data_IF_476832446958
#
_entry.id   IF_476832446958
#
_cell.length_a   1.000
_cell.length_b   1.000
_cell.length_c   1.000
_cell.angle_alpha   90.00
_cell.angle_beta   90.00
_cell.angle_gamma   90.00
#
_symmetry.space_group_name_H-M   'P 1'
#
loop_
_entity.id
_entity.type
_entity.pdbx_description
1 polymer ?
#
# COMPACT_ATOMS: atom_id res chain seq x y z
N UNK A 1 22.27 9.36 10.19
CA UNK A 1 22.28 8.88 9.26
C UNK A 1 20.93 9.43 8.34
N UNK A 2 21.29 10.50 7.72
CA UNK A 2 19.22 11.04 7.19
C UNK A 2 18.46 9.87 6.63
N UNK A 3 18.95 9.80 5.52
CA UNK A 3 18.20 8.73 5.24
C UNK A 3 17.46 7.34 6.32
N UNK A 4 18.47 6.51 6.85
CA UNK A 4 18.38 5.23 7.49
C UNK A 4 17.70 6.25 9.06
N UNK A 5 17.39 7.34 9.35
CA UNK A 5 16.16 7.94 10.37
C UNK A 5 15.28 7.89 9.70
N UNK A 6 14.76 8.69 8.84
CA UNK A 6 13.71 8.38 7.90
C UNK A 6 13.29 7.54 7.30
N UNK A 7 13.98 6.53 7.14
CA UNK A 7 13.29 4.89 6.99
C UNK A 7 13.21 4.37 8.07
N UNK A 8 13.70 4.43 9.54
CA UNK A 8 13.33 4.01 10.75
C UNK A 8 12.27 4.33 11.15
N UNK A 9 11.64 5.99 11.22
CA UNK A 9 10.75 6.73 11.29
C UNK A 9 8.96 6.34 10.28
N UNK A 10 9.42 6.18 9.38
CA UNK A 10 8.67 5.47 8.39
C UNK A 10 7.90 4.05 8.50
N UNK A 11 9.05 2.98 8.89
CA UNK A 11 8.86 1.63 8.65
C UNK A 11 8.79 1.11 10.08
N UNK A 12 8.58 2.21 11.47
CA UNK A 12 8.50 1.79 12.63
C UNK A 12 7.27 0.97 12.65
N UNK A 13 6.29 0.77 12.02
CA UNK A 13 4.89 0.45 12.10
C UNK A 13 4.95 -1.63 11.98
N UNK A 14 5.79 -1.33 11.08
CA UNK A 14 7.01 -2.99 10.77
C UNK A 14 7.26 -3.80 12.66
N UNK A 15 7.43 -2.71 13.07
CA UNK A 15 7.91 -3.28 14.53
C UNK A 15 7.07 -3.18 15.77
N UNK A 16 5.51 -2.74 15.49
CA UNK A 16 4.89 -3.06 16.39
C UNK A 16 4.58 -4.69 16.72
N UNK A 17 4.28 -4.93 18.39
CA UNK A 17 4.45 -5.92 18.58
C UNK A 17 3.26 -6.85 18.29
N UNK A 18 1.91 -6.08 18.08
CA UNK A 18 0.86 -6.57 17.62
C UNK A 18 0.88 -6.51 16.29
N UNK A 19 -0.63 -7.05 15.75
CA UNK A 19 -0.91 -6.83 13.83
C UNK A 19 -1.80 -5.26 14.21
N UNK A 20 -1.11 -4.75 12.47
CA UNK A 20 -1.53 -3.91 12.31
C UNK A 20 -1.94 -3.79 10.98
N UNK A 21 -3.57 -3.48 11.32
CA UNK A 21 -4.45 -2.71 10.15
C UNK A 21 -4.41 -1.33 8.98
N UNK A 22 -4.28 -1.47 8.34
CA UNK A 22 -4.50 -0.61 7.37
C UNK A 22 -5.72 -0.12 6.82
N UNK A 23 -6.57 0.76 7.46
CA UNK A 23 -7.68 2.04 6.85
C UNK A 23 -7.52 2.25 6.14
N UNK A 24 -8.26 1.80 4.69
CA UNK A 24 -7.99 2.96 3.28
C UNK A 24 -8.82 3.54 3.23
N UNK A 25 -9.51 5.05 4.15
CA UNK A 25 -10.50 5.51 3.73
C UNK A 25 -10.39 6.42 2.65
N UNK A 26 -10.35 6.22 1.46
CA UNK A 26 -9.69 7.15 0.43
C UNK A 26 -8.64 6.90 -0.09
N UNK A 27 -8.32 7.56 -1.71
CA UNK A 27 -7.04 7.49 -1.92
C UNK A 27 -5.76 7.51 -2.02
N UNK A 28 -5.31 6.30 -1.65
CA UNK A 28 -3.91 6.13 -1.22
C UNK A 28 -2.56 6.08 -2.09
N UNK A 29 -1.61 6.80 -2.78
CA UNK A 29 -0.78 7.09 -3.68
C UNK A 29 0.62 7.30 -3.04
N UNK A 30 1.55 6.59 -3.72
CA UNK A 30 2.81 6.86 -3.54
C UNK A 30 3.19 6.71 -2.16
N UNK A 31 3.70 7.14 -1.38
CA UNK A 31 4.04 7.33 0.44
C UNK A 31 3.28 6.88 0.98
N UNK A 32 1.84 7.07 0.68
CA UNK A 32 0.39 6.18 1.61
C UNK A 32 0.32 4.93 1.13
N UNK A 33 0.40 4.57 0.01
CA UNK A 33 0.21 3.38 -0.26
C UNK A 33 1.68 2.15 -0.05
N UNK A 34 2.46 2.48 0.29
CA UNK A 34 4.07 2.20 0.64
C UNK A 34 3.43 2.13 2.10
N UNK A 35 3.04 2.49 3.29
CA UNK A 35 2.91 2.62 4.84
C UNK A 35 2.03 1.29 4.66
N UNK A 36 0.69 1.88 3.93
CA UNK A 36 -0.77 0.73 3.83
C UNK A 36 0.44 -1.12 3.72
N UNK A 37 1.06 -1.06 2.68
CA UNK A 37 1.43 -2.41 2.31
C UNK A 37 2.66 -2.84 3.49
N UNK A 38 3.13 -1.78 4.33
CA UNK A 38 3.86 -2.37 4.96
C UNK A 38 2.95 -2.62 6.51
N UNK A 39 1.92 -2.62 6.32
CA UNK A 39 1.01 -3.09 7.61
C UNK A 39 0.97 -4.67 7.35
N UNK A 40 0.32 -5.41 8.41
CA UNK A 40 0.02 -6.68 8.01
C UNK A 40 -1.17 -7.27 7.08
N UNK A 41 -2.46 -6.33 7.45
CA UNK A 41 -3.62 -6.36 6.80
C UNK A 41 -4.29 -5.16 6.04
N UNK A 42 -4.65 -4.78 5.20
CA UNK A 42 -5.41 -3.87 4.31
C UNK A 42 -6.73 -3.99 4.48
N UNK A 43 -7.76 -2.96 4.32
CA UNK A 43 -9.12 -2.94 4.27
C UNK A 43 -9.61 -1.56 3.21
N UNK A 44 -9.90 -2.01 2.33
CA UNK A 44 -10.18 -0.51 1.44
C UNK A 44 -11.70 -0.68 1.36
N UNK A 45 -11.90 1.25 1.47
CA UNK A 45 -12.69 1.66 0.95
C UNK A 45 -13.55 1.58 -0.55
N UNK A 46 -14.74 1.53 -1.37
CA UNK A 46 -14.87 0.43 -2.51
C UNK A 46 -14.84 1.61 -3.08
N UNK A 47 -14.67 3.00 -2.94
CA UNK A 47 -14.15 4.41 -4.12
C UNK A 47 -13.34 4.86 -4.14
N UNK A 48 -11.95 4.19 -3.02
CA UNK A 48 -10.79 4.64 -2.72
C UNK A 48 -9.33 4.12 -4.55
N UNK A 49 -8.99 4.59 -4.61
CA UNK A 49 -7.58 4.44 -5.61
C UNK A 49 -6.62 4.67 -5.00
N UNK A 50 -5.74 3.52 -5.52
CA UNK A 50 -4.73 3.13 -4.62
C UNK A 50 -3.72 2.72 -5.70
N UNK A 51 -2.02 3.31 -5.70
CA UNK A 51 -1.19 2.89 -6.63
C UNK A 51 0.44 3.63 -6.10
N UNK A 52 1.44 3.24 -7.02
CA UNK A 52 3.00 3.06 -6.72
C UNK A 52 3.48 4.12 -7.92
N UNK A 53 2.58 5.56 -8.25
CA UNK A 53 2.79 6.61 -9.23
C UNK A 53 4.17 7.07 -9.18
N UNK A 54 5.39 6.42 -9.01
CA UNK A 54 6.65 7.51 -8.91
C UNK A 54 7.81 6.97 -10.01
N UNK A 55 6.99 6.54 -10.45
CA UNK A 55 7.70 6.49 -12.30
C UNK A 55 7.48 7.69 -13.36
N UNK A 56 6.07 7.98 -12.66
CA UNK A 56 5.16 9.21 -13.68
C UNK A 56 6.32 10.39 -13.25
N UNK A 57 7.07 10.43 -12.34
CA UNK A 57 7.60 11.29 -11.67
C UNK A 57 9.19 11.07 -12.45
N UNK A 58 9.60 9.96 -12.62
CA UNK A 58 10.83 9.81 -12.94
C UNK A 58 11.86 9.49 -11.55
N UNK A 59 11.01 9.00 -10.79
CA UNK A 59 11.63 8.28 -9.55
C UNK A 59 11.46 6.50 -9.49
N UNK A 60 12.48 6.52 -8.94
CA UNK A 60 12.67 5.13 -8.32
C UNK A 60 11.63 4.85 -7.27
N UNK A 61 10.98 3.53 -7.03
CA UNK A 61 9.84 3.44 -6.42
C UNK A 61 10.45 3.32 -4.66
N UNK A 62 10.24 4.21 -3.80
CA UNK A 62 10.85 4.94 -2.40
C UNK A 62 10.04 3.65 -1.49
N UNK A 63 10.20 3.74 -0.24
CA UNK A 63 9.57 3.17 1.14
C UNK A 63 9.38 1.90 1.14
N UNK A 64 10.51 1.60 0.64
CA UNK A 64 10.15 -0.11 0.57
C UNK A 64 8.99 -0.50 -0.47
N UNK A 65 8.81 0.00 -0.90
CA UNK A 65 7.44 -0.69 -2.26
C UNK A 65 8.10 -1.56 -2.66
N UNK A 66 9.25 -1.44 -3.61
CA UNK A 66 10.01 -2.64 -4.36
C UNK A 66 10.29 -3.87 -3.51
N UNK A 67 10.17 -4.17 -2.05
CA UNK A 67 10.24 -5.16 -1.08
C UNK A 67 8.88 -5.57 -0.78
N UNK A 68 8.02 -4.94 -0.60
CA UNK A 68 7.22 -5.40 -0.38
C UNK A 68 5.80 -6.01 -0.88
N UNK A 69 5.77 -5.09 -1.70
CA UNK A 69 4.81 -4.81 -2.99
C UNK A 69 4.90 -6.50 -3.99
N UNK A 70 5.68 -6.81 -4.18
CA UNK A 70 6.26 -8.53 -4.65
C UNK A 70 5.55 -9.48 -3.88
N UNK A 71 5.42 -9.66 -2.71
CA UNK A 71 5.58 -9.80 -1.44
C UNK A 71 3.96 -10.51 -1.07
N UNK A 72 3.19 -9.48 -1.76
CA UNK A 72 1.63 -8.98 -1.35
C UNK A 72 1.00 -9.36 -2.94
N UNK A 73 1.75 -8.54 -4.11
CA UNK A 73 0.86 -9.39 -5.15
C UNK A 73 1.48 -9.78 -6.19
N UNK A 74 2.32 -10.47 -5.64
CA UNK A 74 3.72 -11.64 -6.71
C UNK A 74 4.26 -10.28 -7.46
N UNK A 75 5.64 -11.10 -7.90
CA UNK A 75 6.50 -10.42 -8.95
C UNK A 75 5.62 -9.76 -9.96
N UNK A 76 4.91 -10.72 -10.85
CA UNK A 76 4.35 -10.32 -12.14
C UNK A 76 2.94 -9.15 -11.88
N UNK A 77 2.47 -8.82 -10.78
CA UNK A 77 1.73 -7.68 -10.59
C UNK A 77 2.04 -6.57 -10.16
N UNK A 78 3.80 -6.80 -9.04
CA UNK A 78 4.56 -5.81 -8.80
C UNK A 78 4.85 -5.43 -9.71
N UNK A 79 6.02 -5.59 -10.94
CA UNK A 79 6.22 -5.02 -11.77
C UNK A 79 6.28 -4.53 -12.66
N UNK A 80 4.54 -4.64 -12.64
CA UNK A 80 3.62 -3.94 -13.88
C UNK A 80 3.26 -2.97 -12.87
N UNK A 81 2.96 -2.37 -11.70
CA UNK A 81 2.69 -1.75 -11.06
C UNK A 81 3.80 -0.42 -10.84
N UNK A 82 5.13 -1.18 -10.66
CA UNK A 82 6.04 -0.20 -10.62
C UNK A 82 6.51 0.39 -11.65
N UNK A 83 6.28 -0.05 -12.86
CA UNK A 83 7.21 0.28 -14.04
C UNK A 83 6.28 1.02 -14.80
N UNK A 84 4.71 0.94 -14.54
CA UNK A 84 3.71 1.31 -15.24
C UNK A 84 3.44 3.02 -14.40
N UNK A 85 3.42 2.82 -13.20
CA UNK A 85 2.79 3.57 -12.79
C UNK A 85 1.11 3.60 -12.43
N UNK A 86 0.45 2.60 -12.69
CA UNK A 86 -1.30 2.45 -13.18
C UNK A 86 -1.44 2.68 -11.90
N UNK A 87 -3.18 3.59 -11.48
CA UNK A 87 -3.48 3.26 -10.55
C UNK A 87 -4.77 1.90 -10.17
N UNK A 88 -5.11 1.69 -9.26
CA UNK A 88 -5.89 0.49 -8.80
C UNK A 88 -6.81 1.18 -8.20
N UNK A 89 -8.43 0.73 -8.72
CA UNK A 89 -9.37 0.61 -8.16
C UNK A 89 -9.92 -0.28 -6.90
N UNK A 90 -10.61 -0.33 -5.88
CA UNK A 90 -10.81 -1.54 -4.82
C UNK A 90 -11.24 -2.86 -5.09
N UNK A 91 -11.86 -3.18 -6.43
CA UNK A 91 -11.89 -4.44 -7.22
C UNK A 91 -10.77 -5.05 -7.45
N UNK A 92 -9.67 -4.37 -8.21
CA UNK A 92 -8.34 -4.69 -8.63
C UNK A 92 -7.44 -4.77 -7.55
N UNK A 93 -7.16 -4.07 -6.48
CA UNK A 93 -6.51 -4.35 -5.63
C UNK A 93 -6.63 -5.42 -4.71
N UNK A 94 -7.96 -6.12 -4.45
CA UNK A 94 -7.94 -6.77 -4.15
C UNK A 94 -7.95 -8.08 -5.06
N UNK A 95 -8.19 -8.20 -6.40
CA UNK A 95 -7.68 -9.00 -7.11
C UNK A 95 -6.48 -9.15 -7.10
N UNK A 96 -5.34 -8.26 -7.20
CA UNK A 96 -3.92 -8.33 -7.20
C UNK A 96 -3.20 -8.88 -5.44
N UNK A 97 -4.25 -9.21 -4.47
CA UNK A 97 -3.42 -9.44 -3.52
C UNK A 97 -3.32 -7.74 -2.36
N UNK A 98 -3.11 -7.09 -3.54
CA UNK A 98 -2.65 -5.66 -2.46
C UNK A 98 -3.57 -5.25 -1.32
N UNK A 99 -4.73 -5.69 -1.50
CA UNK A 99 -5.91 -5.42 -0.46
C UNK A 99 -6.34 -6.96 -0.04
N UNK A 100 -6.80 -7.11 1.20
CA UNK A 100 -7.60 -8.19 1.50
C UNK A 100 -8.78 -8.09 2.13
N UNK A 101 -8.99 -6.86 2.27
CA UNK A 101 -10.68 -6.82 2.20
C UNK A 101 -11.53 -5.22 1.69
N UNK A 102 -12.52 -5.09 1.32
CA UNK A 102 -13.21 -3.86 0.83
C UNK A 102 -14.44 -3.58 1.48
N UNK A 103 -14.46 -2.14 2.11
CA UNK A 103 -15.32 -2.13 3.07
C UNK A 103 -16.37 -1.06 2.17
N UNK A 104 -17.43 -1.20 2.49
CA UNK A 104 -18.68 0.37 1.79
C UNK A 104 -18.05 1.67 2.04
N UNK A 105 -18.56 2.35 1.10
CA UNK A 105 -18.00 3.55 1.69
C UNK A 105 -18.07 4.61 3.26
N UNK A 106 -16.81 5.09 3.47
CA UNK A 106 -16.72 5.62 4.75
C UNK A 106 -16.55 4.75 5.66
N UNK A 107 -16.70 3.21 5.88
CA UNK A 107 -16.63 1.90 6.59
C UNK A 107 -15.21 1.19 6.71
N UNK A 108 -14.56 1.60 5.92
CA UNK A 108 -13.06 0.71 6.01
C UNK A 108 -12.44 1.14 7.36
N UNK A 109 -12.56 1.76 8.62
CA UNK A 109 -12.07 2.01 9.91
C UNK A 109 -13.35 0.84 10.66
N UNK A 110 -14.24 0.62 10.73
CA UNK A 110 -15.15 -0.14 11.39
C UNK A 110 -14.96 -1.57 10.97
N UNK A 111 -14.75 -1.67 9.56
CA UNK A 111 -14.35 -2.89 8.76
C UNK A 111 -13.26 -3.87 9.18
N UNK A 112 -11.79 -2.94 9.45
CA UNK A 112 -10.65 -3.00 9.91
C UNK A 112 -10.67 -3.59 11.49
N UNK A 113 -10.73 -4.90 12.23
CA UNK A 113 -10.88 -5.33 12.78
C UNK A 113 -10.15 -6.62 13.15
#
# INVERSE_FOLDING_TARGET
DVMRDFYGYFLCVRSIPVPVIAAINGSAIGAGMCLATACDLRVMDEEAKVGYTFVNLGLHPGMAATHFLPKVAGQQHATRLLLTGEMMDAQTALRYGVVGEIAPKGQSVEVAK
#
